data_IF_431604157081
#
_entry.id   IF_431604157081
#
_cell.length_a   1.000
_cell.length_b   1.000
_cell.length_c   1.000
_cell.angle_alpha   90.00
_cell.angle_beta   90.00
_cell.angle_gamma   90.00
#
_symmetry.space_group_name_H-M   'P 1'
#
loop_
_entity.id
_entity.type
_entity.pdbx_description
1 polymer ?
#
# COMPACT_ATOMS: atom_id res chain seq x y z
N UNK A 1 16.81 5.56 25.17
CA UNK A 1 16.76 4.21 25.24
C UNK A 1 18.18 3.93 24.19
N UNK A 2 17.64 3.94 23.31
CA UNK A 2 18.63 3.53 21.77
C UNK A 2 19.71 4.49 21.84
N UNK A 3 19.80 5.72 21.84
CA UNK A 3 21.12 6.29 21.81
C UNK A 3 21.64 6.21 23.26
N UNK A 4 21.12 6.09 24.15
CA UNK A 4 22.24 5.49 25.13
C UNK A 4 23.03 3.95 25.07
N UNK A 5 21.87 3.18 24.58
CA UNK A 5 22.75 1.70 24.18
C UNK A 5 23.90 1.64 23.21
N UNK A 6 23.57 2.87 22.20
CA UNK A 6 24.90 3.15 20.84
C UNK A 6 25.66 4.10 20.88
N UNK A 7 25.79 4.83 22.32
CA UNK A 7 26.66 6.14 22.23
C UNK A 7 26.07 7.07 21.38
N UNK A 8 24.74 7.25 20.82
CA UNK A 8 24.66 8.22 20.16
C UNK A 8 24.61 9.53 20.54
N UNK A 9 25.59 10.67 20.55
CA UNK A 9 25.36 11.45 21.27
C UNK A 9 25.68 13.29 19.86
N UNK A 10 25.04 14.06 20.76
CA UNK A 10 25.80 15.53 19.91
C UNK A 10 26.40 16.25 21.27
N UNK A 11 26.66 17.53 21.14
CA UNK A 11 27.46 18.72 21.72
C UNK A 11 26.69 19.92 21.97
N UNK A 12 25.51 20.22 22.60
CA UNK A 12 24.79 21.21 22.81
C UNK A 12 25.35 22.48 22.52
N UNK A 13 25.31 23.37 21.16
CA UNK A 13 25.57 24.68 21.28
C UNK A 13 25.92 25.98 22.07
N UNK A 14 24.87 25.79 23.13
CA UNK A 14 24.92 26.55 24.21
C UNK A 14 25.56 26.09 25.49
N UNK A 15 25.28 24.83 26.13
CA UNK A 15 25.88 24.42 27.05
C UNK A 15 27.14 23.35 26.84
N UNK A 16 27.57 23.18 25.82
CA UNK A 16 28.98 22.44 25.39
C UNK A 16 28.63 20.88 26.27
N UNK A 17 27.59 21.05 26.79
CA UNK A 17 27.46 19.25 27.23
C UNK A 17 27.00 17.83 26.12
N UNK A 18 27.33 16.98 26.61
CA UNK A 18 27.05 15.42 25.59
C UNK A 18 25.43 15.36 26.08
N UNK A 19 24.49 15.68 24.73
CA UNK A 19 23.15 15.21 25.43
C UNK A 19 23.09 13.67 24.18
N UNK A 20 21.90 12.93 24.81
CA UNK A 20 21.55 12.16 23.95
C UNK A 20 20.80 12.07 23.09
N UNK A 21 20.89 12.05 21.73
CA UNK A 21 20.02 12.12 21.22
C UNK A 21 18.16 11.75 21.03
N UNK A 22 17.29 12.29 20.55
CA UNK A 22 15.43 11.83 21.34
C UNK A 22 15.34 10.76 19.65
N UNK A 23 15.29 9.60 19.38
CA UNK A 23 14.72 8.85 18.27
C UNK A 23 13.24 8.41 18.52
N UNK A 24 12.54 8.17 17.33
CA UNK A 24 11.65 7.54 17.27
C UNK A 24 11.65 6.43 16.50
N UNK A 25 10.56 5.54 15.56
CA UNK A 25 10.60 4.23 15.30
C UNK A 25 9.65 4.06 14.48
N UNK A 26 9.29 3.92 13.22
CA UNK A 26 7.97 3.68 12.34
C UNK A 26 7.81 2.29 11.53
N UNK A 27 6.89 1.47 11.73
CA UNK A 27 7.27 0.23 10.86
C UNK A 27 5.69 0.10 10.07
N UNK A 28 5.79 -0.38 8.87
CA UNK A 28 4.25 -0.38 8.05
C UNK A 28 5.08 -2.19 7.27
N UNK A 29 3.83 -3.16 6.87
CA UNK A 29 4.29 -4.37 6.91
C UNK A 29 3.18 -4.76 5.64
N UNK A 30 3.28 -5.76 5.04
CA UNK A 30 2.50 -6.25 4.14
C UNK A 30 0.92 -7.00 4.95
N UNK A 31 0.82 -6.63 6.42
CA UNK A 31 0.17 -7.03 6.92
C UNK A 31 -1.47 -6.02 6.64
N UNK A 32 -0.72 -4.90 6.05
CA UNK A 32 -1.87 -3.88 5.67
C UNK A 32 -2.43 -4.33 4.57
N UNK A 33 -2.24 -5.33 3.48
CA UNK A 33 -3.09 -5.99 2.89
C UNK A 33 -4.03 -7.15 3.12
N UNK A 34 -3.51 -7.64 3.99
CA UNK A 34 -4.71 -8.32 5.11
C UNK A 34 -5.44 -7.88 5.44
N UNK A 35 -5.31 -6.50 6.26
CA UNK A 35 -6.39 -5.90 6.81
C UNK A 35 -7.52 -4.61 5.84
N UNK A 36 -6.87 -4.57 4.28
CA UNK A 36 -7.44 -3.93 3.54
C UNK A 36 -8.72 -5.37 3.21
N UNK A 37 -8.11 -6.30 2.92
CA UNK A 37 -8.84 -7.87 2.42
C UNK A 37 -9.91 -7.75 3.73
N UNK A 38 -9.63 -8.06 4.64
CA UNK A 38 -10.72 -7.66 5.82
C UNK A 38 -11.55 -6.63 6.07
N UNK A 39 -11.47 -5.52 5.65
CA UNK A 39 -12.56 -4.47 5.60
C UNK A 39 -13.48 -4.19 4.71
N UNK A 40 -12.92 -4.49 3.73
CA UNK A 40 -13.53 -4.34 2.33
C UNK A 40 -14.22 -5.72 1.36
N UNK A 41 -13.57 -6.41 1.69
CA UNK A 41 -14.54 -7.68 1.00
C UNK A 41 -15.69 -8.22 1.35
N UNK A 42 -16.96 -8.89 0.36
CA UNK A 42 -18.02 -9.33 0.99
C UNK A 42 -18.11 -10.43 0.75
N UNK A 43 -19.15 -11.10 0.23
CA UNK A 43 -19.70 -12.57 0.50
C UNK A 43 -19.44 -13.15 -1.37
N UNK A 44 -19.47 -11.93 -1.86
CA UNK A 44 -19.14 -12.00 -3.41
C UNK A 44 -17.63 -12.61 -3.70
N UNK A 45 -16.84 -11.59 -3.03
CA UNK A 45 -15.36 -12.32 -2.90
C UNK A 45 -14.24 -10.52 -2.78
N UNK A 46 -13.20 -10.52 -3.26
CA UNK A 46 -12.03 -9.61 -2.59
C UNK A 46 -12.42 -7.75 -3.67
N UNK A 47 -12.67 -7.05 -2.15
CA UNK A 47 -12.88 -5.71 -3.13
C UNK A 47 -12.18 -4.68 -3.23
N UNK A 48 -11.27 -4.65 -4.03
CA UNK A 48 -9.93 -3.53 -4.17
C UNK A 48 -10.29 -2.14 -4.32
N UNK A 49 -9.94 -1.30 -3.28
CA UNK A 49 -9.92 0.05 -3.10
C UNK A 49 -9.03 0.94 -4.49
N UNK A 50 -9.94 1.68 -5.16
CA UNK A 50 -9.86 2.03 -6.46
C UNK A 50 -8.09 2.44 -6.69
N UNK A 51 -7.68 3.19 -5.77
CA UNK A 51 -6.46 3.62 -5.68
C UNK A 51 -5.25 2.34 -5.67
N UNK A 52 -5.43 1.57 -5.48
CA UNK A 52 -4.21 -0.05 -5.32
C UNK A 52 -4.87 -0.80 -6.32
N UNK A 53 -6.08 -1.04 -6.85
CA UNK A 53 -6.18 -2.07 -7.56
C UNK A 53 -5.20 -1.90 -8.89
N UNK A 54 -4.55 -3.01 -9.23
CA UNK A 54 -4.16 -2.89 -10.54
C UNK A 54 -4.36 -3.28 -11.74
N UNK A 55 -6.11 -3.20 -11.84
CA UNK A 55 -6.84 -3.02 -12.81
C UNK A 55 -8.05 -2.33 -12.24
N UNK A 56 -8.42 -1.15 -12.51
CA UNK A 56 -9.15 -0.72 -11.90
C UNK A 56 -10.69 -0.75 -12.59
N UNK A 57 -10.56 -0.75 -14.20
CA UNK A 57 -11.51 -1.54 -14.95
C UNK A 57 -11.45 -2.49 -16.10
N UNK A 58 -12.62 -3.13 -16.42
CA UNK A 58 -12.10 -4.50 -17.12
C UNK A 58 -12.76 -3.98 -18.07
N UNK A 59 -12.25 -4.42 -19.12
CA UNK A 59 -13.62 -4.34 -20.47
C UNK A 59 -13.56 -5.70 -21.15
N UNK A 60 -15.03 -6.47 -20.68
CA UNK A 60 -15.67 -7.48 -21.39
C UNK A 60 -16.59 -7.33 -22.64
N UNK A 61 -16.06 -7.64 -24.10
CA UNK A 61 -17.11 -7.85 -25.32
C UNK A 61 -17.62 -8.74 -24.95
N UNK A 62 -19.31 -8.59 -25.06
CA UNK A 62 -20.20 -9.35 -24.65
C UNK A 62 -21.29 -9.03 -25.87
N UNK A 63 -22.03 -10.34 -25.96
CA UNK A 63 -22.99 -10.77 -27.06
C UNK A 63 -22.34 -11.13 -28.75
N UNK A 64 -21.05 -11.65 -28.71
CA UNK A 64 -20.42 -11.87 -29.59
C UNK A 64 -21.07 -13.66 -30.62
N UNK A 65 -21.42 -13.01 -31.13
CA UNK A 65 -22.32 -14.43 -31.80
C UNK A 65 -22.02 -15.25 -33.32
N UNK A 66 -22.13 -16.50 -33.58
CA UNK A 66 -22.00 -16.56 -34.84
C UNK A 66 -22.45 -16.18 -36.07
N UNK A 67 -23.29 -15.35 -36.12
CA UNK A 67 -24.23 -13.97 -36.79
C UNK A 67 -23.46 -12.46 -36.61
N UNK A 68 -22.87 -12.44 -35.72
CA UNK A 68 -22.33 -11.22 -35.52
C UNK A 68 -21.06 -11.22 -36.82
N UNK A 69 -21.15 -9.51 -36.97
CA UNK A 69 -20.40 -9.32 -38.47
C UNK A 69 -19.32 -9.48 -37.79
N UNK A 70 -17.71 -9.44 -39.35
CA UNK A 70 -16.20 -9.57 -38.68
C UNK A 70 -16.05 -8.58 -38.15
N UNK A 71 -16.39 -7.43 -38.57
CA UNK A 71 -16.11 -6.23 -37.98
C UNK A 71 -16.30 -5.55 -36.24
N UNK A 72 -17.57 -6.70 -35.74
CA UNK A 72 -17.86 -6.57 -34.36
C UNK A 72 -17.11 -7.68 -33.61
N UNK A 73 -16.44 -8.73 -34.49
CA UNK A 73 -15.25 -9.67 -33.97
C UNK A 73 -13.87 -9.51 -33.64
N UNK A 74 -13.72 -7.82 -34.26
CA UNK A 74 -12.37 -7.68 -34.43
C UNK A 74 -12.47 -6.88 -33.33
N UNK A 75 -12.95 -6.29 -32.55
CA UNK A 75 -13.08 -5.39 -31.69
C UNK A 75 -12.76 -5.94 -30.15
#
# INVERSE_FOLDING_TARGET
NFSKMFEIVFEDPETNEKIFVHQNSWGLSTRSIGAMVLLHSDNTGLVLPPRVAAVQVIIIPCGITVNSTENERKL
#
